data_IF_360879046931
#
_entry.id   IF_360879046931
#
_cell.length_a   1.000
_cell.length_b   1.000
_cell.length_c   1.000
_cell.angle_alpha   90.00
_cell.angle_beta   90.00
_cell.angle_gamma   90.00
#
_symmetry.space_group_name_H-M   'P 1'
#
loop_
_entity.id
_entity.type
_entity.pdbx_description
1 polymer ?
#
# COMPACT_ATOMS: atom_id res chain seq x y z
N UNK A 1 -3.82 -13.14 -7.75
CA UNK A 1 -5.00 -13.92 -6.81
C UNK A 1 -6.24 -13.63 -8.06
N UNK A 2 -6.68 -12.98 -8.53
CA UNK A 2 -7.86 -12.52 -9.66
C UNK A 2 -7.16 -13.07 -10.96
N UNK A 3 -5.90 -13.06 -11.63
CA UNK A 3 -5.53 -13.88 -12.60
C UNK A 3 -6.19 -14.60 -12.64
N UNK A 4 -5.98 -15.92 -11.44
CA UNK A 4 -6.03 -17.62 -11.40
C UNK A 4 -7.54 -17.42 -11.59
N UNK A 5 -8.19 -16.77 -11.16
CA UNK A 5 -10.01 -17.28 -11.07
C UNK A 5 -10.24 -16.87 -12.20
N UNK A 6 -9.94 -15.78 -12.91
CA UNK A 6 -10.00 -15.52 -14.75
C UNK A 6 -9.67 -16.48 -15.38
N UNK A 7 -8.47 -16.76 -15.15
CA UNK A 7 -8.01 -17.92 -15.84
C UNK A 7 -8.68 -19.40 -16.24
N UNK A 8 -9.10 -19.97 -14.87
CA UNK A 8 -9.81 -20.88 -14.72
C UNK A 8 -11.12 -20.53 -15.34
N UNK A 9 -11.49 -19.56 -15.74
CA UNK A 9 -13.39 -19.20 -16.19
C UNK A 9 -13.07 -19.01 -17.56
N UNK A 10 -11.59 -18.81 -18.15
CA UNK A 10 -11.30 -18.62 -19.59
C UNK A 10 -10.62 -19.50 -20.37
N UNK A 11 -9.78 -20.09 -19.65
CA UNK A 11 -9.76 -21.25 -19.94
C UNK A 11 -10.23 -22.28 -21.32
N UNK A 12 -11.31 -22.83 -20.15
CA UNK A 12 -12.34 -24.18 -20.98
C UNK A 12 -12.95 -23.50 -22.09
N UNK A 13 -12.92 -22.53 -22.65
CA UNK A 13 -13.74 -21.17 -23.44
C UNK A 13 -12.89 -20.80 -24.29
N UNK A 14 -11.84 -21.00 -24.95
CA UNK A 14 -10.91 -20.78 -25.04
C UNK A 14 -9.95 -22.10 -26.06
N UNK A 15 -10.52 -23.33 -25.98
CA UNK A 15 -9.60 -24.68 -26.33
C UNK A 15 -8.36 -24.81 -26.44
N UNK A 16 -7.81 -23.84 -25.94
CA UNK A 16 -6.51 -24.27 -26.02
C UNK A 16 -5.97 -25.19 -24.59
N UNK A 17 -6.87 -25.61 -23.97
CA UNK A 17 -6.47 -27.02 -22.93
C UNK A 17 -7.70 -28.01 -23.43
N UNK A 18 -7.57 -29.13 -23.78
CA UNK A 18 -8.68 -30.29 -23.88
C UNK A 18 -9.54 -30.24 -22.58
N UNK A 19 -10.97 -29.65 -22.29
CA UNK A 19 -11.07 -30.06 -20.94
C UNK A 19 -12.52 -31.05 -21.66
N UNK A 20 -12.84 -32.63 -20.76
CA UNK A 20 -13.43 -33.22 -21.07
C UNK A 20 -14.49 -32.78 -21.54
N UNK A 21 -15.65 -33.37 -21.98
CA UNK A 21 -16.79 -33.34 -22.32
C UNK A 21 -17.28 -34.00 -21.25
N UNK A 22 -18.63 -33.74 -20.93
CA UNK A 22 -19.60 -34.76 -19.64
C UNK A 22 -19.93 -35.71 -20.21
N UNK A 23 -19.07 -36.89 -20.88
CA UNK A 23 -19.29 -37.90 -21.49
C UNK A 23 -18.47 -38.54 -22.07
N UNK A 24 -16.88 -37.97 -21.84
CA UNK A 24 -15.87 -38.84 -22.19
C UNK A 24 -14.88 -39.53 -21.05
N UNK A 25 -15.15 -41.16 -20.87
CA UNK A 25 -14.35 -41.92 -20.17
C UNK A 25 -12.91 -42.10 -20.34
N UNK A 26 -11.93 -41.26 -20.33
CA UNK A 26 -10.36 -40.97 -20.60
C UNK A 26 -10.02 -40.73 -19.51
N UNK A 27 -9.19 -41.10 -18.66
CA UNK A 27 -8.82 -41.23 -17.56
C UNK A 27 -8.03 -40.03 -17.92
N UNK A 28 -8.61 -38.86 -16.37
CA UNK A 28 -7.59 -37.68 -16.95
C UNK A 28 -6.48 -37.03 -16.57
N UNK A 29 -5.29 -36.64 -17.30
CA UNK A 29 -4.14 -35.92 -17.18
C UNK A 29 -4.39 -35.38 -15.84
N UNK A 30 -4.07 -35.74 -15.15
CA UNK A 30 -4.71 -34.98 -13.46
C UNK A 30 -3.21 -33.70 -13.61
N UNK A 31 -2.97 -33.33 -14.64
CA UNK A 31 -1.57 -32.21 -14.20
C UNK A 31 -1.88 -31.00 -14.20
N UNK A 32 -2.83 -30.63 -14.72
CA UNK A 32 -3.23 -28.80 -15.08
C UNK A 32 -4.03 -27.89 -14.36
N UNK A 33 -5.13 -29.17 -13.36
CA UNK A 33 -6.05 -28.97 -12.44
C UNK A 33 -4.96 -28.90 -10.87
N UNK A 34 -4.17 -29.51 -11.12
CA UNK A 34 -3.59 -30.28 -9.83
C UNK A 34 -2.37 -28.39 -9.62
N UNK A 35 -1.91 -28.22 -10.64
CA UNK A 35 -0.82 -26.66 -10.84
C UNK A 35 -1.51 -25.94 -10.16
N UNK A 36 -2.12 -25.31 -10.66
CA UNK A 36 -3.45 -24.50 -10.24
C UNK A 36 -3.44 -23.95 -8.47
N UNK A 37 -4.17 -25.46 -8.39
CA UNK A 37 -4.29 -25.16 -7.14
C UNK A 37 -2.96 -25.09 -6.31
N UNK A 38 -2.17 -26.16 -6.45
CA UNK A 38 -0.59 -25.69 -5.61
C UNK A 38 -0.49 -24.43 -5.55
N UNK A 39 -0.27 -23.86 -6.94
CA UNK A 39 0.07 -22.61 -7.05
C UNK A 39 -0.78 -21.31 -6.36
N UNK A 40 -2.21 -21.48 -6.17
CA UNK A 40 -3.43 -20.93 -5.41
C UNK A 40 -2.67 -20.88 -3.93
N UNK A 41 -2.75 -22.37 -3.05
CA UNK A 41 -2.51 -22.63 -1.71
C UNK A 41 -1.26 -22.17 -1.32
N UNK A 42 0.06 -22.15 -2.27
CA UNK A 42 1.58 -21.69 -1.80
C UNK A 42 1.16 -20.33 -1.84
N UNK A 43 0.55 -19.37 -2.59
CA UNK A 43 0.67 -17.81 -3.22
C UNK A 43 -0.95 -17.33 -1.89
N UNK A 44 -1.84 -17.96 -0.96
CA UNK A 44 -2.23 -17.94 -0.22
C UNK A 44 -1.60 -17.59 1.39
N UNK A 45 -0.44 -18.86 1.34
CA UNK A 45 0.09 -19.58 2.67
C UNK A 45 1.33 -18.15 2.86
N UNK A 46 2.00 -18.11 1.08
CA UNK A 46 3.05 -16.31 1.29
C UNK A 46 2.51 -15.70 1.75
N UNK A 47 1.39 -14.96 0.84
CA UNK A 47 0.55 -13.82 1.47
C UNK A 47 0.17 -13.74 2.90
N UNK A 48 -0.10 -14.87 3.39
CA UNK A 48 0.37 -14.59 4.90
C UNK A 48 1.09 -14.80 5.99
N UNK A 49 1.60 -15.49 5.59
CA UNK A 49 3.43 -15.29 6.10
C UNK A 49 3.60 -13.75 5.97
N UNK A 50 3.77 -12.92 4.78
CA UNK A 50 4.23 -11.78 4.29
C UNK A 50 3.30 -11.03 5.31
N UNK A 51 2.00 -11.03 5.15
CA UNK A 51 0.62 -10.00 5.87
C UNK A 51 1.21 -9.92 7.85
N UNK A 52 1.87 -11.21 8.20
CA UNK A 52 2.23 -11.72 9.40
C UNK A 52 3.45 -10.50 9.63
N UNK A 53 4.36 -10.87 9.15
CA UNK A 53 5.60 -10.22 8.81
C UNK A 53 5.22 -8.34 8.80
N UNK A 54 4.38 -8.05 7.75
CA UNK A 54 4.02 -7.12 8.10
C UNK A 54 3.58 -6.29 9.26
N UNK A 55 2.84 -7.50 10.77
CA UNK A 55 2.71 -6.72 11.62
C UNK A 55 3.68 -6.32 12.71
N UNK A 56 4.98 -6.66 12.35
CA UNK A 56 6.29 -6.49 13.03
C UNK A 56 6.85 -4.91 12.66
N UNK A 57 6.43 -4.86 11.15
CA UNK A 57 7.05 -3.45 10.64
C UNK A 57 6.21 -2.43 10.88
N UNK A 58 4.53 -2.52 11.03
CA UNK A 58 3.49 -2.09 11.56
C UNK A 58 3.89 -0.90 13.21
N UNK A 59 4.21 -2.16 14.03
CA UNK A 59 4.53 -1.99 15.26
C UNK A 59 5.85 -0.91 15.44
N UNK A 60 6.87 -0.97 14.50
CA UNK A 60 7.86 -0.82 14.77
C UNK A 60 7.64 1.34 14.21
N UNK A 61 6.89 0.86 13.23
CA UNK A 61 6.42 2.44 12.31
C UNK A 61 5.76 3.39 13.78
N UNK A 62 4.81 2.72 14.00
CA UNK A 62 3.41 3.61 15.28
C UNK A 62 4.62 3.48 16.06
N UNK A 63 5.48 2.95 16.76
CA UNK A 63 6.40 3.41 17.65
C UNK A 63 7.73 4.12 17.13
N UNK A 64 7.49 4.37 15.85
CA UNK A 64 8.44 5.53 15.80
C UNK A 64 8.37 7.15 15.68
N UNK A 65 6.60 6.98 15.00
CA UNK A 65 5.61 7.81 15.07
C UNK A 65 5.08 8.57 16.36
N UNK A 66 5.34 7.90 17.18
CA UNK A 66 4.53 7.92 18.89
C UNK A 66 6.14 8.59 19.57
N UNK A 67 7.34 8.24 19.40
CA UNK A 67 8.45 8.52 19.97
C UNK A 67 9.63 10.02 19.59
N UNK A 68 9.02 9.89 18.15
CA UNK A 68 9.79 11.22 17.41
C UNK A 68 8.59 12.31 17.47
N UNK A 69 8.96 13.01 17.75
CA UNK A 69 8.18 15.10 17.88
C UNK A 69 8.45 15.64 16.20
N UNK A 70 7.83 14.71 15.18
CA UNK A 70 8.08 15.52 14.00
C UNK A 70 6.95 16.56 13.07
N UNK A 71 7.66 17.82 13.43
CA UNK A 71 5.93 18.84 12.47
C UNK A 71 5.41 18.29 11.37
N UNK A 72 4.26 18.30 11.39
CA UNK A 72 3.75 18.21 10.14
C UNK A 72 4.06 19.17 9.10
N UNK A 73 4.56 18.09 7.84
CA UNK A 73 4.92 18.61 6.59
C UNK A 73 4.53 17.38 5.59
N UNK A 74 4.53 17.43 4.35
CA UNK A 74 4.41 16.78 3.09
C UNK A 74 4.46 15.52 3.19
N UNK A 75 5.51 15.25 4.02
CA UNK A 75 6.07 13.63 3.95
C UNK A 75 4.95 12.74 4.56
N UNK A 76 3.95 13.45 5.43
CA UNK A 76 2.96 12.40 6.16
C UNK A 76 2.04 11.83 5.01
N UNK A 77 2.14 12.25 3.75
CA UNK A 77 1.40 11.40 3.00
C UNK A 77 2.23 9.91 2.41
N UNK A 78 3.21 10.33 2.98
CA UNK A 78 4.19 9.17 2.88
C UNK A 78 3.27 7.93 3.87
N UNK A 79 2.51 8.14 4.45
CA UNK A 79 2.46 6.65 5.55
C UNK A 79 1.06 6.25 5.27
N UNK A 80 -0.10 7.01 4.02
CA UNK A 80 -1.18 6.66 3.99
C UNK A 80 -0.90 5.24 2.63
N UNK A 81 -0.16 5.17 1.82
CA UNK A 81 0.34 4.24 1.27
C UNK A 81 0.55 2.54 1.49
N UNK A 82 1.58 3.00 2.56
CA UNK A 82 1.72 1.23 3.46
C UNK A 82 0.90 0.76 4.18
N UNK A 83 -0.31 1.80 4.73
CA UNK A 83 -1.20 1.47 5.68
C UNK A 83 -2.16 1.45 4.68
N UNK A 84 -2.16 1.56 3.96
CA UNK A 84 -3.26 1.13 2.51
C UNK A 84 -3.17 0.19 1.74
N UNK A 85 -1.88 -0.29 1.38
CA UNK A 85 -1.93 -1.43 1.10
C UNK A 85 -1.89 -2.84 1.65
N UNK A 86 -1.92 -2.53 3.06
CA UNK A 86 -1.71 -3.34 4.29
C UNK A 86 -3.55 -3.56 4.71
N UNK A 87 -3.70 -2.54 4.43
CA UNK A 87 -5.34 -2.80 4.65
C UNK A 87 -6.16 -3.56 3.25
N UNK A 88 -5.59 -3.36 2.15
CA UNK A 88 -6.05 -3.77 0.94
C UNK A 88 -5.81 -5.18 0.78
N UNK A 89 -4.58 -5.59 1.55
CA UNK A 89 -3.42 -7.18 1.68
C UNK A 89 -4.72 -8.25 2.52
N UNK A 90 -5.28 -7.18 3.62
CA UNK A 90 -6.25 -7.92 4.95
C UNK A 90 -7.43 -8.09 4.22
N UNK A 91 -7.96 -7.00 3.35
CA UNK A 91 -9.53 -7.47 3.03
C UNK A 91 -8.88 -8.39 1.96
N UNK A 92 -8.54 -8.33 1.11
CA UNK A 92 -7.79 -9.49 0.07
C UNK A 92 -7.86 -11.18 0.96
N UNK A 93 -6.79 -10.88 2.46
CA UNK A 93 -6.95 -12.28 2.69
C UNK A 93 -8.24 -12.71 3.20
N UNK A 94 -8.99 -11.70 3.64
CA UNK A 94 -10.31 -12.04 4.09
C UNK A 94 -12.11 -12.63 3.03
N UNK A 95 -11.29 -12.21 2.05
CA UNK A 95 -11.93 -12.80 0.98
C UNK A 95 -11.71 -14.45 0.36
N UNK A 96 -10.47 -14.63 0.37
CA UNK A 96 -10.02 -15.85 0.11
C UNK A 96 -9.87 -16.94 1.59
N UNK A 97 -9.73 -16.36 2.91
CA UNK A 97 -10.00 -16.80 3.84
C UNK A 97 -11.35 -16.06 4.57
N UNK A 98 -12.66 -16.77 4.13
CA UNK A 98 -13.71 -16.03 4.51
C UNK A 98 -14.22 -15.63 6.30
N UNK A 99 -13.52 -15.31 7.01
CA UNK A 99 -13.44 -15.43 8.09
C UNK A 99 -13.70 -13.80 9.07
N UNK A 100 -14.89 -13.81 9.80
CA UNK A 100 -15.01 -12.46 10.58
C UNK A 100 -13.64 -12.21 10.82
N UNK A 101 -12.87 -12.33 11.16
CA UNK A 101 -11.61 -11.33 11.61
C UNK A 101 -10.85 -10.65 10.95
N UNK A 102 -10.88 -11.35 9.91
CA UNK A 102 -10.00 -10.20 8.67
C UNK A 102 -10.78 -9.32 7.71
N UNK A 103 -12.21 -9.82 7.91
CA UNK A 103 -13.22 -8.36 7.57
C UNK A 103 -13.48 -7.22 8.27
N UNK A 104 -12.99 -8.20 10.15
CA UNK A 104 -13.47 -6.88 10.65
C UNK A 104 -11.96 -5.96 10.61
N UNK A 105 -11.28 -6.69 10.91
CA UNK A 105 -9.55 -5.98 10.59
C UNK A 105 -9.35 -5.16 9.24
N UNK A 106 -9.84 -5.60 8.56
CA UNK A 106 -9.85 -4.83 7.24
C UNK A 106 -10.68 -3.78 6.94
N UNK A 107 -11.50 -3.74 7.55
CA UNK A 107 -12.39 -2.70 7.84
C UNK A 107 -12.00 -1.76 8.81
N UNK A 108 -11.40 -2.15 10.38
CA UNK A 108 -10.44 -1.01 10.91
C UNK A 108 -9.75 -0.67 10.12
N UNK A 109 -8.98 -1.06 9.04
CA UNK A 109 -7.58 -0.58 8.69
C UNK A 109 -8.24 0.33 7.23
N UNK A 110 -9.09 0.09 6.88
CA UNK A 110 -9.76 0.90 5.99
C UNK A 110 -9.89 2.02 6.38
N UNK A 111 -10.66 2.15 7.68
CA UNK A 111 -11.13 3.49 8.01
C UNK A 111 -10.23 4.36 8.52
N UNK A 112 -8.72 3.55 9.46
CA UNK A 112 -7.49 4.00 9.87
C UNK A 112 -6.94 4.89 8.31
N UNK A 113 -6.81 4.57 7.35
CA UNK A 113 -6.26 4.79 6.22
C UNK A 113 -7.42 6.26 5.71
N UNK A 114 -8.89 6.26 5.59
CA UNK A 114 -9.59 7.06 5.81
C UNK A 114 -9.26 8.25 6.25
N UNK A 115 -9.32 8.29 8.14
CA UNK A 115 -8.99 9.13 8.55
C UNK A 115 -7.48 9.62 8.51
N UNK A 116 -6.85 9.19 8.30
CA UNK A 116 -5.34 9.66 8.32
C UNK A 116 -5.11 10.83 6.71
N UNK A 117 -5.79 9.97 5.92
CA UNK A 117 -6.19 10.72 4.83
C UNK A 117 -6.87 11.94 5.15
N UNK A 118 -7.99 12.08 6.08
CA UNK A 118 -8.90 13.43 5.87
C UNK A 118 -8.08 14.06 6.98
N UNK A 119 -6.67 13.63 7.82
CA UNK A 119 -5.90 14.50 8.75
C UNK A 119 -4.83 15.23 8.02
N UNK A 120 -4.52 14.33 7.09
CA UNK A 120 -3.15 15.05 6.02
C UNK A 120 -3.38 15.89 5.29
N UNK A 121 -5.08 15.81 4.49
CA UNK A 121 -5.38 16.69 3.55
C UNK A 121 -5.80 17.66 4.29
N UNK A 122 -6.33 18.17 5.27
CA UNK A 122 -6.49 19.25 5.97
C UNK A 122 -5.48 20.15 6.54
N UNK A 123 -4.40 19.50 6.81
CA UNK A 123 -3.34 19.92 7.26
C UNK A 123 -2.39 20.62 6.09
N UNK A 124 -2.75 19.91 5.06
CA UNK A 124 -1.66 20.29 4.05
C UNK A 124 -2.62 21.48 3.39
N UNK A 125 -3.98 21.98 3.30
CA UNK A 125 -4.67 22.65 2.82
C UNK A 125 -4.39 23.66 4.04
N UNK A 126 -4.21 23.45 4.93
CA UNK A 126 -4.08 24.66 6.05
C UNK A 126 -2.96 25.26 5.80
N UNK A 127 -1.82 24.27 5.74
CA UNK A 127 -0.25 25.05 5.25
C UNK A 127 -0.32 25.54 4.03
N UNK A 128 -0.72 24.98 2.71
CA UNK A 128 -0.61 25.73 1.54
C UNK A 128 -1.39 26.50 1.62
N UNK A 129 -2.67 27.27 2.30
CA UNK A 129 -3.27 28.79 2.11
C UNK A 129 -2.42 29.63 3.67
N UNK A 130 -1.35 28.96 4.30
CA UNK A 130 -0.78 29.73 5.34
C UNK A 130 0.77 30.06 4.64
N UNK A 131 1.17 29.47 3.00
CA UNK A 131 2.01 29.97 2.29
C UNK A 131 3.12 29.14 3.12
N UNK A 132 3.35 28.55 3.92
CA UNK A 132 4.85 27.98 4.64
C UNK A 132 5.24 26.77 4.12
N UNK A 133 4.13 26.40 3.26
CA UNK A 133 4.59 25.28 2.12
C UNK A 133 5.86 25.59 1.02
N UNK A 134 5.78 26.67 0.64
CA UNK A 134 6.26 27.14 -0.74
C UNK A 134 7.33 28.09 -0.77
N UNK A 135 7.64 28.02 1.28
CA UNK A 135 8.30 28.97 1.67
C UNK A 135 9.90 28.34 1.97
N UNK A 136 11.02 28.01 0.65
CA UNK A 136 12.06 27.55 0.67
C UNK A 136 12.99 28.21 1.18
N UNK A 137 13.60 27.95 2.94
CA UNK A 137 14.08 28.86 3.63
C UNK A 137 15.53 29.00 2.79
N UNK A 138 16.20 28.54 1.90
CA UNK A 138 17.40 28.40 1.38
C UNK A 138 17.24 30.08 -0.04
N UNK A 139 16.15 30.41 -0.36
CA UNK A 139 16.27 31.62 -0.81
C UNK A 139 16.63 33.31 -0.24
N UNK A 140 15.84 33.17 1.11
CA UNK A 140 16.08 33.94 2.23
C UNK A 140 17.40 34.07 2.36
N UNK A 141 18.27 32.76 2.76
CA UNK A 141 19.38 32.57 2.99
C UNK A 141 20.74 33.30 2.05
N UNK A 142 20.10 32.97 1.35
CA UNK A 142 20.92 33.53 -0.41
C UNK A 142 20.57 34.93 -0.02
N UNK A 143 19.58 35.55 -0.23
CA UNK A 143 19.67 37.33 -0.23
C UNK A 143 20.31 37.68 1.13
N UNK A 144 20.08 37.28 2.08
CA UNK A 144 20.90 37.78 3.48
C UNK A 144 22.46 37.70 2.71
N UNK A 145 22.66 36.63 2.40
CA UNK A 145 24.70 36.25 2.15
C UNK A 145 24.85 37.98 0.94
N UNK A 146 23.70 37.42 -0.51
CA UNK A 146 24.27 38.40 -0.92
C UNK A 146 24.14 39.85 -0.31
N UNK A 147 23.13 40.30 0.21
CA UNK A 147 22.97 41.56 0.83
C UNK A 147 24.00 42.19 1.88
N UNK A 148 24.74 40.80 2.53
CA UNK A 148 25.98 41.26 3.38
C UNK A 148 27.01 41.40 2.61
N UNK A 149 27.29 40.69 1.76
CA UNK A 149 28.76 40.62 0.61
C UNK A 149 28.55 42.28 0.05
N UNK A 150 27.80 42.86 -0.36
CA UNK A 150 27.16 44.40 -1.40
C UNK A 150 27.57 45.22 -0.38
N UNK A 151 27.07 45.17 0.70
CA UNK A 151 27.58 45.87 1.50
C UNK A 151 28.70 45.92 2.26
N UNK A 152 29.60 45.02 2.57
CA UNK A 152 31.13 44.78 2.73
C UNK A 152 32.02 45.61 1.14
N UNK A 153 31.96 45.15 0.36
CA UNK A 153 32.24 45.78 -0.96
C UNK A 153 32.38 47.31 -0.88
N UNK A 154 31.36 47.78 -0.67
CA UNK A 154 30.94 49.33 -0.44
C UNK A 154 31.38 50.05 0.07
N UNK A 155 32.15 49.46 1.37
CA UNK A 155 32.74 50.44 2.38
C UNK A 155 34.12 50.37 2.13
N UNK A 156 34.70 49.59 1.26
CA UNK A 156 36.47 49.72 0.62
C UNK A 156 36.68 50.55 -0.10
#
# INVERSE_FOLDING_TARGET
MVLGREALALFPDTHTIPVPSRNSTTPMPLQPALSGQIFYTNGLFIGLVMWGFGIVWLFFAVAAITRSRFPFNLGWWGFTFPLGVYALATVQISIELPSLFFKVLGTVFSIAVVLLWVVVSVGTVRKMVSGELFVAPHIGEWERSKTEEERADGEV
#
